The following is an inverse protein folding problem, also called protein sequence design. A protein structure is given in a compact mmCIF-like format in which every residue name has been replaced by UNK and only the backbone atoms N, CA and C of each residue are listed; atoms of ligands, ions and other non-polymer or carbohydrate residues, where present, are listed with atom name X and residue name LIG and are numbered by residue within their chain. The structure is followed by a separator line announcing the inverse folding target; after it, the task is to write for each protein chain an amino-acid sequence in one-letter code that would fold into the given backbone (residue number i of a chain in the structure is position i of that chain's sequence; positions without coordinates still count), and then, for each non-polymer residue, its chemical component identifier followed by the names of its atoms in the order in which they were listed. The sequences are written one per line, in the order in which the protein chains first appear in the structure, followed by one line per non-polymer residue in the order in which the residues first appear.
data_IF_754214694384
#
_entry.id   IF_754214694384
#
_cell.length_a   1.000
_cell.length_b   1.000
_cell.length_c   1.000
_cell.angle_alpha   90.00
_cell.angle_beta   90.00
_cell.angle_gamma   90.00
#
_symmetry.space_group_name_H-M   'P 1'
#
loop_
_entity.id
_entity.type
_entity.pdbx_description
1 polymer ?
#
# COMPACT_ATOMS: atom_id res chain seq x y z
N UNK A 1 6.71 34.37 -15.05
CA UNK A 1 6.95 32.89 -14.34
C UNK A 1 8.87 32.90 -14.71
N UNK A 2 9.57 32.34 -13.79
CA UNK A 2 11.14 32.60 -14.12
C UNK A 2 11.47 31.36 -13.25
N UNK A 3 12.38 30.46 -14.67
CA UNK A 3 13.02 29.37 -14.34
C UNK A 3 14.55 29.28 -14.00
N UNK A 4 15.15 28.73 -12.79
CA UNK A 4 16.25 28.48 -12.60
C UNK A 4 17.12 27.44 -13.59
N UNK A 5 17.46 27.99 -14.62
CA UNK A 5 18.25 26.67 -15.56
C UNK A 5 19.28 25.80 -14.22
N UNK A 6 19.79 26.24 -13.84
CA UNK A 6 20.79 25.64 -12.71
C UNK A 6 20.03 24.20 -12.13
N UNK A 7 18.66 24.33 -11.85
CA UNK A 7 17.76 23.43 -11.48
C UNK A 7 17.22 22.65 -12.18
N UNK A 8 17.08 22.49 -13.13
CA UNK A 8 16.61 22.19 -14.62
C UNK A 8 17.90 20.78 -15.32
N UNK A 9 17.12 19.87 -15.42
CA UNK A 9 17.67 18.60 -16.03
C UNK A 9 16.61 18.17 -17.06
N UNK A 10 17.41 18.14 -18.60
CA UNK A 10 16.51 17.50 -19.66
C UNK A 10 16.94 16.56 -20.15
N UNK A 11 16.53 15.98 -21.42
CA UNK A 11 16.73 14.74 -21.87
C UNK A 11 17.53 13.80 -21.00
N UNK A 12 17.05 13.03 -19.64
CA UNK A 12 17.54 12.43 -19.10
C UNK A 12 16.62 11.09 -19.60
N UNK A 13 16.91 10.31 -19.41
CA UNK A 13 16.12 8.49 -19.29
C UNK A 13 15.86 8.23 -17.85
N UNK A 14 16.53 8.96 -16.33
CA UNK A 14 15.90 8.76 -15.18
C UNK A 14 16.77 9.90 -14.96
N UNK A 15 15.62 10.74 -14.10
CA UNK A 15 15.65 11.70 -13.19
C UNK A 15 14.82 11.46 -11.57
N UNK A 16 15.85 12.24 -10.61
CA UNK A 16 16.26 12.67 -9.58
C UNK A 16 15.24 13.73 -9.36
N UNK A 17 13.84 13.41 -8.30
CA UNK A 17 12.71 14.55 -8.31
C UNK A 17 12.00 13.54 -7.07
N UNK A 18 12.41 14.92 -5.57
CA UNK A 18 11.89 14.77 -4.15
C UNK A 18 11.79 13.76 -3.58
N UNK A 19 12.70 12.97 -3.78
CA UNK A 19 13.92 11.69 -2.72
C UNK A 19 13.11 10.19 -3.69
N UNK A 20 12.64 10.95 -5.35
CA UNK A 20 12.36 9.74 -5.59
C UNK A 20 12.91 9.48 -7.05
N UNK A 21 13.20 8.14 -7.59
CA UNK A 21 14.06 8.58 -8.78
C UNK A 21 13.01 7.65 -9.93
N UNK A 22 12.77 8.97 -10.94
CA UNK A 22 11.53 8.40 -11.78
C UNK A 22 12.43 7.62 -13.40
N UNK A 23 12.07 7.01 -13.61
CA UNK A 23 12.98 6.38 -15.25
C UNK A 23 11.80 5.74 -15.98
N UNK A 24 11.58 6.51 -17.40
CA UNK A 24 10.66 6.23 -18.11
C UNK A 24 9.17 5.70 -17.24
N UNK A 25 8.58 4.52 -17.38
CA UNK A 25 7.27 3.79 -16.78
C UNK A 25 7.08 4.06 -15.47
N UNK A 26 8.30 3.90 -14.05
CA UNK A 26 8.30 3.83 -12.95
C UNK A 26 8.70 5.01 -12.34
N UNK A 27 8.68 4.68 -11.11
CA UNK A 27 8.70 5.51 -10.09
C UNK A 27 9.67 4.58 -8.65
N UNK A 28 10.78 4.94 -8.36
CA UNK A 28 11.52 3.92 -7.59
C UNK A 28 11.75 5.00 -6.10
N UNK A 29 12.62 4.32 -5.20
CA UNK A 29 12.99 5.12 -4.22
C UNK A 29 14.51 5.76 -4.45
N UNK A 30 14.72 7.09 -4.15
CA UNK A 30 16.46 6.64 -4.34
C UNK A 30 17.30 6.61 -3.18
N UNK A 31 17.77 5.07 -3.77
CA UNK A 31 18.53 4.30 -2.87
C UNK A 31 19.93 4.86 -1.91
N UNK A 32 20.62 6.57 -2.21
CA UNK A 32 21.09 7.25 -1.41
C UNK A 32 20.41 7.15 -0.13
N UNK A 33 19.26 7.57 -0.30
CA UNK A 33 18.42 8.14 1.17
C UNK A 33 18.24 7.33 2.36
N UNK A 34 17.65 5.82 0.88
CA UNK A 34 17.39 4.84 1.98
C UNK A 34 19.32 3.99 2.64
N UNK A 35 19.99 3.96 2.58
CA UNK A 35 21.65 4.02 2.33
C UNK A 35 22.10 5.09 3.90
N UNK A 36 21.36 6.11 4.07
CA UNK A 36 21.51 6.74 5.04
C UNK A 36 20.54 6.77 5.87
N UNK A 37 19.60 5.93 5.76
CA UNK A 37 18.67 4.96 7.01
C UNK A 37 19.34 3.92 7.39
N UNK A 38 19.76 2.84 6.89
CA UNK A 38 20.83 1.64 6.99
C UNK A 38 22.18 1.75 7.35
N UNK A 39 22.37 2.55 7.79
CA UNK A 39 23.82 3.62 7.78
C UNK A 39 23.56 3.87 9.76
N UNK A 40 22.25 3.54 9.89
CA UNK A 40 21.97 4.13 11.62
C UNK A 40 21.88 3.28 12.30
N UNK A 41 22.43 3.75 13.44
CA UNK A 41 21.78 2.61 14.11
C UNK A 41 20.68 1.89 14.70
N UNK A 42 20.17 0.83 15.29
CA UNK A 42 18.78 0.93 15.65
C UNK A 42 18.45 2.02 16.59
N UNK A 43 16.86 2.67 16.77
CA UNK A 43 17.23 3.87 17.50
C UNK A 43 17.02 3.63 18.86
N UNK A 44 17.22 4.59 19.94
CA UNK A 44 17.95 4.49 21.24
C UNK A 44 16.74 5.17 22.33
N UNK A 45 16.18 5.87 21.16
CA UNK A 45 14.67 6.76 22.05
C UNK A 45 13.80 6.95 21.24
N UNK A 46 12.47 7.46 21.82
CA UNK A 46 11.22 7.96 20.85
C UNK A 46 11.71 9.08 19.99
N UNK A 47 12.75 10.08 20.04
CA UNK A 47 12.41 10.77 19.00
C UNK A 47 13.65 10.37 17.33
N UNK A 48 14.52 9.16 17.89
CA UNK A 48 14.38 8.66 16.98
C UNK A 48 13.96 7.49 16.04
N UNK A 49 13.38 6.66 16.84
CA UNK A 49 12.36 6.24 16.53
C UNK A 49 10.82 6.84 15.93
N UNK A 50 10.84 8.11 15.96
CA UNK A 50 9.71 8.80 15.20
C UNK A 50 10.39 9.41 14.03
N UNK A 51 11.56 9.78 13.97
CA UNK A 51 11.94 9.76 12.66
C UNK A 51 12.64 9.21 11.74
N UNK A 52 12.50 8.11 12.13
CA UNK A 52 12.59 6.54 11.23
C UNK A 52 11.07 6.35 10.62
N UNK A 53 10.45 6.44 11.63
CA UNK A 53 8.74 6.64 11.07
C UNK A 53 8.57 7.62 10.18
N UNK A 54 8.78 8.66 10.92
CA UNK A 54 8.52 9.53 9.34
C UNK A 54 9.26 9.15 7.99
N UNK A 55 10.28 9.40 7.93
CA UNK A 55 11.26 8.74 7.00
C UNK A 55 10.65 7.68 6.07
N UNK A 56 10.54 6.33 6.85
CA UNK A 56 9.60 5.24 6.32
C UNK A 56 8.21 5.23 5.66
N UNK A 57 7.61 6.61 6.54
CA UNK A 57 6.07 6.77 6.39
C UNK A 57 6.03 7.35 5.03
N UNK A 58 7.30 8.11 4.79
CA UNK A 58 7.35 9.52 3.61
C UNK A 58 7.01 8.09 1.80
N UNK A 59 7.88 7.04 2.60
CA UNK A 59 8.09 5.75 1.12
C UNK A 59 6.61 4.56 1.50
N UNK A 60 5.67 5.43 1.76
CA UNK A 60 5.02 4.12 2.30
C UNK A 60 4.08 3.63 1.46
N UNK A 61 3.96 4.33 0.22
CA UNK A 61 3.27 3.84 -0.90
C UNK A 61 4.06 2.92 -1.61
N UNK A 62 5.06 2.44 -1.38
CA UNK A 62 6.34 1.40 -1.95
C UNK A 62 6.15 0.62 -0.97
N UNK A 63 5.52 0.05 0.47
CA UNK A 63 5.64 -0.56 1.12
C UNK A 63 4.01 -1.52 1.30
N UNK A 64 4.22 -2.28 0.70
CA UNK A 64 2.91 -3.50 1.20
C UNK A 64 3.33 -3.25 2.90
N UNK A 65 1.42 -3.38 3.84
CA UNK A 65 1.29 -3.85 4.89
C UNK A 65 2.09 -2.58 5.98
N UNK A 66 2.73 -1.20 5.06
CA UNK A 66 3.33 -0.44 6.16
C UNK A 66 2.93 -0.11 7.33
N UNK A 67 1.80 -0.02 7.86
CA UNK A 67 1.14 0.29 9.27
C UNK A 67 0.44 -0.56 9.66
N UNK A 68 0.77 -2.08 9.82
CA UNK A 68 0.75 -3.03 10.14
C UNK A 68 2.01 -3.45 10.85
N UNK A 69 3.01 -3.46 10.07
CA UNK A 69 4.22 -3.50 10.27
C UNK A 69 4.91 -2.41 11.40
N UNK A 70 4.32 -1.29 11.08
CA UNK A 70 5.09 -0.31 11.94
C UNK A 70 3.58 0.24 12.95
N UNK A 71 3.08 -0.82 13.41
CA UNK A 71 2.00 -0.43 14.46
C UNK A 71 2.95 -1.00 16.25
N UNK A 72 3.90 -1.60 16.03
CA UNK A 72 4.72 -1.69 17.27
C UNK A 72 5.24 -1.03 18.19
N UNK A 73 6.16 -0.19 16.74
CA UNK A 73 6.77 1.14 16.65
C UNK A 73 6.31 2.58 17.03
N UNK A 74 5.01 2.94 16.67
CA UNK A 74 4.36 3.84 16.67
C UNK A 74 3.96 4.10 18.04
N UNK A 75 3.47 2.81 18.79
CA UNK A 75 2.83 2.19 20.17
C UNK A 75 4.15 2.91 21.12
N UNK A 76 5.44 2.32 20.75
CA UNK A 76 6.03 2.78 21.91
C UNK A 76 6.34 4.00 21.53
N UNK A 77 6.34 5.47 20.86
CA UNK A 77 6.70 6.11 20.19
C UNK A 77 5.36 7.31 21.48
N UNK A 78 3.97 6.66 21.81
CA UNK A 78 3.37 7.10 22.71
C UNK A 78 4.30 7.74 24.18
N UNK A 79 3.48 8.62 24.45
CA UNK A 79 3.91 9.68 26.06
C UNK A 79 4.09 8.47 26.94
N UNK A 80 2.76 7.85 27.24
CA UNK A 80 2.68 6.82 28.09
C UNK A 80 3.24 5.56 28.49
N UNK A 81 3.74 5.02 26.87
CA UNK A 81 4.29 4.05 26.52
C UNK A 81 6.01 4.05 27.20
N UNK A 82 6.56 3.38 28.02
CA UNK A 82 8.26 2.55 28.27
C UNK A 82 8.69 2.71 26.71
N UNK A 83 9.72 3.30 26.50
CA UNK A 83 10.50 3.07 25.16
C UNK A 83 11.56 1.88 25.64
N UNK A 84 11.37 0.80 24.72
CA UNK A 84 11.86 -0.48 24.80
C UNK A 84 12.05 -1.52 23.39
N UNK A 85 13.03 -1.64 23.08
CA UNK A 85 12.89 -2.63 21.65
C UNK A 85 12.97 -3.37 22.52
N UNK A 86 12.44 -4.20 22.22
CA UNK A 86 11.34 -5.78 22.40
C UNK A 86 11.90 -6.19 21.37
N UNK A 87 12.14 -8.07 21.11
CA UNK A 87 12.85 -8.58 20.09
C UNK A 87 11.28 -8.14 18.79
N UNK A 88 10.04 -8.40 19.35
CA UNK A 88 8.88 -8.19 17.92
C UNK A 88 8.83 -6.81 17.67
N UNK A 89 9.44 -5.67 18.27
CA UNK A 89 9.75 -4.40 17.81
C UNK A 89 11.20 -4.20 17.04
N UNK A 90 11.88 -4.86 17.11
CA UNK A 90 12.87 -5.08 16.26
C UNK A 90 12.63 -5.71 15.07
N UNK A 91 12.08 -7.31 15.16
CA UNK A 91 11.81 -7.58 14.28
C UNK A 91 10.72 -6.40 13.03
N UNK A 92 10.22 -5.51 13.48
CA UNK A 92 9.20 -4.92 12.98
C UNK A 92 9.59 -3.81 12.15
N UNK A 93 11.24 -3.59 12.86
CA UNK A 93 11.81 -2.18 12.68
C UNK A 93 12.82 -2.65 11.22
N UNK A 94 13.46 -4.58 11.31
CA UNK A 94 14.18 -4.65 10.15
C UNK A 94 13.53 -5.12 9.41
N UNK A 95 11.49 -5.42 9.36
CA UNK A 95 10.98 -5.70 7.86
C UNK A 95 11.14 -4.13 7.43
N UNK A 96 10.65 -3.24 8.29
CA UNK A 96 10.91 -1.96 7.14
C UNK A 96 11.88 -1.66 7.02
N UNK A 97 13.27 -1.84 7.64
CA UNK A 97 14.30 -1.77 6.56
C UNK A 97 14.39 -1.93 5.80
N UNK A 98 14.49 -3.61 5.52
CA UNK A 98 14.26 -4.73 4.43
C UNK A 98 13.40 -3.70 3.70
N UNK A 99 12.61 -3.96 3.68
CA UNK A 99 11.22 -2.86 2.52
C UNK A 99 11.70 -1.98 1.70
N UNK A 100 12.44 -1.21 2.83
CA UNK A 100 12.67 -0.05 2.11
C UNK A 100 14.01 -0.45 0.86
N UNK A 101 14.55 -1.28 1.50
CA UNK A 101 15.69 -1.49 0.58
C UNK A 101 14.88 -2.50 -0.79
N UNK A 102 14.60 -3.59 -0.24
CA UNK A 102 14.16 -4.09 -1.69
C UNK A 102 12.93 -4.14 -2.18
N UNK A 103 12.33 -2.30 -2.20
CA UNK A 103 11.32 -1.72 -2.40
C UNK A 103 10.70 -1.84 -3.95
N UNK A 104 10.09 -2.29 -4.23
CA UNK A 104 9.82 -2.36 -6.01
C UNK A 104 9.39 -0.96 -6.45
N UNK A 105 10.28 -1.45 -7.80
CA UNK A 105 9.56 0.15 -8.69
C UNK A 105 8.09 -0.02 -8.53
N UNK A 106 7.69 1.19 -8.34
CA UNK A 106 6.10 1.62 -8.85
C UNK A 106 5.35 1.71 -10.16
N UNK A 107 4.98 1.53 -10.87
CA UNK A 107 4.61 1.54 -12.17
C UNK A 107 3.67 3.04 -12.08
N UNK A 108 4.31 3.97 -13.32
CA UNK A 108 3.39 4.86 -13.40
C UNK A 108 1.76 4.77 -13.87
N UNK A 109 0.89 5.37 -13.51
CA UNK A 109 -0.79 4.80 -13.85
C UNK A 109 -0.80 4.78 -15.28
N UNK A 110 -1.38 4.31 -15.69
CA UNK A 110 -1.92 4.32 -17.33
C UNK A 110 -3.53 4.65 -17.24
N UNK A 111 -4.24 5.47 -17.63
CA UNK A 111 -5.85 5.85 -17.35
C UNK A 111 -6.36 4.94 -18.52
N UNK A 112 -5.42 4.24 -18.94
CA UNK A 112 -6.61 4.02 -20.23
C UNK A 112 -6.44 1.91 -20.21
N UNK A 113 -5.94 2.22 -18.76
CA UNK A 113 -5.22 0.34 -18.60
C UNK A 113 -5.79 0.07 -17.70
N UNK A 114 -6.71 -0.74 -16.85
CA UNK A 114 -7.57 -1.61 -16.35
C UNK A 114 -6.58 -1.55 -14.89
N UNK A 115 -7.16 -1.54 -13.67
CA UNK A 115 -6.30 -1.99 -12.75
C UNK A 115 -6.99 -2.77 -11.76
N UNK A 116 -5.62 -3.20 -11.64
CA UNK A 116 -5.93 -4.71 -10.69
C UNK A 116 -5.86 -4.24 -9.22
N UNK A 117 -6.82 -4.77 -8.41
CA UNK A 117 -6.80 -4.06 -7.12
C UNK A 117 -7.23 -5.01 -6.01
N UNK A 118 -6.15 -5.29 -5.23
CA UNK A 118 -6.05 -6.45 -4.49
C UNK A 118 -5.84 -6.21 -3.07
N UNK A 119 -6.93 -6.69 -2.40
CA UNK A 119 -7.27 -5.82 -0.86
C UNK A 119 -7.35 -7.31 -0.08
N UNK A 120 -7.10 -6.65 1.25
CA UNK A 120 -6.51 -8.12 2.54
C UNK A 120 -7.05 -7.55 3.48
N UNK A 121 -7.27 -7.85 4.68
CA UNK A 121 -7.77 -7.76 5.98
C UNK A 121 -7.83 -8.71 6.85
N UNK A 122 -6.35 -8.33 7.99
CA UNK A 122 -6.21 -9.07 9.34
C UNK A 122 -6.76 -8.47 10.68
N UNK A 123 -6.38 -9.49 11.51
CA UNK A 123 -6.68 -9.03 12.80
C UNK A 123 -6.35 -7.45 13.60
N UNK A 124 -4.90 -7.43 12.69
CA UNK A 124 -4.21 -5.99 12.94
C UNK A 124 -4.03 -4.75 12.35
N UNK A 125 -4.54 -4.72 11.20
CA UNK A 125 -5.13 -4.12 10.19
C UNK A 125 -5.69 -3.94 8.32
N UNK A 126 -5.98 -3.05 7.91
CA UNK A 126 -6.54 -3.10 6.37
C UNK A 126 -5.47 -2.65 5.21
N UNK A 127 -4.91 -3.49 4.50
CA UNK A 127 -3.68 -3.45 2.99
C UNK A 127 -4.49 -3.89 1.58
N UNK A 128 -4.73 -3.32 1.12
CA UNK A 128 -4.64 -3.19 -0.41
C UNK A 128 -3.46 -2.52 -1.71
N UNK A 129 -3.55 -2.80 -2.69
CA UNK A 129 -2.21 -3.01 -3.64
C UNK A 129 -3.23 -2.69 -4.92
N UNK A 130 -2.59 -1.52 -5.86
CA UNK A 130 -3.15 -1.00 -7.01
C UNK A 130 -2.20 -1.44 -7.74
N UNK A 131 -2.51 -2.29 -8.68
CA UNK A 131 -1.51 -2.69 -9.26
C UNK A 131 -2.24 -2.65 -10.89
N UNK A 132 -1.54 -2.70 -11.84
CA UNK A 132 -1.40 -2.36 -13.31
C UNK A 132 -0.45 -3.88 -14.11
N UNK A 133 -1.28 -4.38 -15.47
CA UNK A 133 -0.80 -4.88 -16.13
C UNK A 133 0.39 -3.94 -17.52
N UNK A 134 1.60 -3.70 -17.59
CA UNK A 134 1.77 -2.78 -18.85
C UNK A 134 2.83 -3.56 -19.40
N UNK A 135 3.17 -3.30 -20.69
CA UNK A 135 4.03 -3.61 -21.48
C UNK A 135 5.38 -3.15 -21.23
N UNK A 136 6.40 -3.55 -20.66
CA UNK A 136 7.41 -3.62 -20.26
C UNK A 136 8.27 -4.58 -20.77
N UNK A 137 9.39 -4.29 -21.89
CA UNK A 137 10.43 -4.88 -22.34
C UNK A 137 10.02 -6.39 -23.45
N UNK A 138 8.70 -5.55 -23.92
CA UNK A 138 7.83 -6.33 -25.11
C UNK A 138 7.29 -7.44 -24.46
N UNK A 139 6.65 -7.57 -22.71
CA UNK A 139 6.42 -8.91 -22.38
C UNK A 139 5.19 -7.82 -21.03
N UNK A 140 3.93 -8.43 -21.21
CA UNK A 140 3.24 -8.25 -20.22
C UNK A 140 3.22 -8.64 -18.74
N UNK A 141 3.67 -6.95 -17.87
CA UNK A 141 4.67 -7.39 -16.86
C UNK A 141 2.57 -6.76 -15.73
N UNK A 142 2.79 -7.95 -14.88
CA UNK A 142 1.91 -6.97 -13.67
C UNK A 142 2.74 -6.31 -12.51
N UNK A 143 2.69 -5.02 -12.34
CA UNK A 143 3.48 -4.19 -11.66
C UNK A 143 2.57 -3.53 -10.49
N UNK A 144 2.97 -3.23 -9.04
CA UNK A 144 2.55 -2.30 -8.27
C UNK A 144 2.24 -0.83 -8.85
N UNK A 145 1.14 -0.03 -8.89
CA UNK A 145 0.94 1.39 -9.07
C UNK A 145 1.39 2.03 -7.60
N UNK A 146 0.51 1.71 -6.63
CA UNK A 146 1.15 1.50 -4.84
C UNK A 146 0.10 0.88 -4.45
N UNK A 147 1.16 0.51 -2.92
CA UNK A 147 0.36 0.44 -1.78
C UNK A 147 -0.28 1.33 -0.76
N UNK A 148 -1.30 0.94 -0.09
CA UNK A 148 -2.24 1.41 1.33
C UNK A 148 -2.20 0.61 2.41
N UNK A 149 -1.67 1.08 3.48
CA UNK A 149 -2.58 0.29 4.38
C UNK A 149 -3.08 1.23 6.19
N UNK A 150 -3.86 0.51 6.89
CA UNK A 150 -3.89 1.14 8.06
C UNK A 150 -4.15 0.44 9.05
N UNK A 151 -4.30 0.84 10.34
CA UNK A 151 -4.51 -0.03 11.40
C UNK A 151 -6.03 -0.08 11.55
N UNK A 152 -6.21 -0.82 11.80
CA UNK A 152 -7.78 -1.16 12.60
C UNK A 152 -8.23 -0.39 13.90
N UNK A 153 -9.43 0.61 13.71
CA UNK A 153 -10.28 1.12 14.77
C UNK A 153 -10.49 0.15 16.04
N UNK A 154 -10.37 0.78 17.51
CA UNK A 154 -10.88 -0.13 18.26
C UNK A 154 -12.19 -0.56 18.02
N UNK A 155 -13.35 -0.05 17.39
CA UNK A 155 -14.37 0.05 17.18
C UNK A 155 -14.88 -0.90 15.51
N UNK A 156 -13.67 -1.49 15.27
CA UNK A 156 -13.72 -2.06 13.96
C UNK A 156 -13.20 -3.70 14.71
N UNK A 157 -12.35 -4.01 15.85
CA UNK A 157 -11.74 -5.11 16.18
C UNK A 157 -12.73 -5.94 16.38
N UNK A 158 -13.88 -5.48 16.37
CA UNK A 158 -14.97 -6.21 16.73
C UNK A 158 -16.15 -7.05 15.28
N UNK A 159 -15.20 -6.69 14.27
CA UNK A 159 -16.24 -7.09 12.82
C UNK A 159 -15.59 -8.40 12.78
N UNK A 160 -16.44 -9.27 12.23
CA UNK A 160 -15.52 -10.89 11.71
C UNK A 160 -14.81 -10.50 10.56
N UNK A 161 -14.42 -11.88 10.04
CA UNK A 161 -13.32 -11.54 9.15
C UNK A 161 -13.94 -10.67 7.69
N UNK A 162 -14.87 -11.48 7.36
CA UNK A 162 -15.95 -11.37 6.26
C UNK A 162 -16.04 -9.90 6.01
N UNK A 163 -16.75 -9.27 7.04
CA UNK A 163 -16.85 -7.66 7.18
C UNK A 163 -15.50 -6.91 7.51
N UNK A 164 -14.27 -7.24 7.99
CA UNK A 164 -13.24 -6.69 8.26
C UNK A 164 -13.15 -6.64 6.48
N UNK A 165 -13.07 -7.48 5.52
CA UNK A 165 -12.59 -7.78 4.15
C UNK A 165 -13.62 -6.71 3.49
N UNK A 166 -14.71 -6.33 3.82
CA UNK A 166 -16.03 -5.69 3.02
C UNK A 166 -15.25 -4.29 3.62
N UNK A 167 -15.19 -3.99 4.40
CA UNK A 167 -14.26 -3.06 5.02
C UNK A 167 -13.44 -2.46 4.41
N UNK A 168 -12.42 -3.55 4.21
CA UNK A 168 -11.06 -2.85 3.38
C UNK A 168 -11.18 -2.75 2.22
N UNK A 169 -12.23 -3.63 1.01
CA UNK A 169 -12.46 -2.78 0.11
C UNK A 169 -13.15 -1.12 -0.07
N UNK A 170 -13.98 -0.80 0.73
CA UNK A 170 -14.99 0.22 1.13
C UNK A 170 -14.15 1.51 1.27
N UNK A 171 -12.79 1.23 2.26
CA UNK A 171 -11.82 2.06 2.96
C UNK A 171 -11.15 2.30 1.88
N UNK A 172 -10.58 1.01 0.93
CA UNK A 172 -9.34 1.57 0.05
C UNK A 172 -9.89 2.42 -1.03
N UNK A 173 -11.17 1.62 -1.44
CA UNK A 173 -11.97 2.81 -2.53
C UNK A 173 -11.99 3.80 -2.32
N UNK A 174 -11.97 4.05 -0.85
CA UNK A 174 -11.99 5.81 -0.65
C UNK A 174 -10.65 6.46 -0.43
N UNK A 175 -9.83 5.54 -0.08
CA UNK A 175 -8.36 6.01 -0.27
C UNK A 175 -8.09 6.63 -1.62
N UNK A 176 -7.93 5.42 -2.83
CA UNK A 176 -7.99 5.57 -3.74
C UNK A 176 -8.93 5.95 -4.88
N UNK A 177 -9.68 7.14 -4.39
CA UNK A 177 -10.75 7.43 -5.50
C UNK A 177 -10.12 7.99 -6.19
N UNK A 178 -9.27 8.77 -6.49
CA UNK A 178 -8.51 9.43 -7.75
C UNK A 178 -7.97 8.72 -8.59
N UNK A 179 -7.12 7.63 -8.13
CA UNK A 179 -7.12 6.81 -9.49
C UNK A 179 -7.95 5.89 -9.96
N UNK A 180 -9.32 5.65 -8.93
CA UNK A 180 -10.33 4.87 -9.56
C UNK A 180 -11.09 5.62 -10.44
N UNK A 181 -11.74 6.47 -9.86
CA UNK A 181 -12.74 7.59 -10.40
C UNK A 181 -12.36 7.52 -12.52
N UNK A 182 -13.25 7.34 -12.95
CA UNK A 182 -13.32 7.09 -14.32
C UNK A 182 -12.90 5.97 -14.77
N UNK A 183 -12.40 5.08 -14.15
CA UNK A 183 -11.10 3.53 -14.34
C UNK A 183 -11.90 2.58 -14.00
N UNK A 184 -11.38 1.53 -14.78
CA UNK A 184 -12.22 0.44 -14.84
C UNK A 184 -11.24 -0.85 -13.87
N UNK A 185 -11.64 -1.36 -12.92
CA UNK A 185 -10.84 -2.11 -12.14
C UNK A 185 -11.04 -3.57 -11.79
N UNK A 186 -10.19 -4.25 -11.37
CA UNK A 186 -10.66 -6.00 -11.02
C UNK A 186 -10.37 -6.17 -9.50
N UNK A 187 -11.32 -6.29 -8.01
CA UNK A 187 -11.11 -6.19 -7.37
C UNK A 187 -10.61 -7.81 -6.78
N UNK A 188 -9.61 -8.00 -6.48
CA UNK A 188 -8.99 -9.80 -6.20
C UNK A 188 -8.97 -9.67 -4.63
N UNK A 189 -9.88 -10.86 -4.30
CA UNK A 189 -10.11 -11.37 -2.45
C UNK A 189 -10.03 -12.85 -2.64
N UNK A 190 -10.07 -13.36 -1.63
CA UNK A 190 -10.34 -14.56 -1.19
C UNK A 190 -11.82 -14.24 -0.31
N UNK A 191 -12.57 -13.58 0.06
CA UNK A 191 -13.58 -13.26 0.62
C UNK A 191 -14.80 -13.18 -0.78
N UNK A 192 -15.37 -14.53 -0.47
CA UNK A 192 -17.21 -14.15 -0.81
C UNK A 192 -17.99 -13.15 -0.34
N UNK A 193 -18.05 -12.70 0.49
CA UNK A 193 -18.55 -11.56 1.35
C UNK A 193 -18.29 -10.33 0.52
N UNK A 194 -17.45 -9.97 -0.07
CA UNK A 194 -17.10 -9.08 -0.92
C UNK A 194 -17.79 -8.79 -2.12
N UNK A 195 -18.19 -9.81 -3.00
CA UNK A 195 -18.68 -9.87 -3.71
C UNK A 195 -20.36 -9.56 -3.69
N UNK A 196 -20.81 -10.44 -2.36
CA UNK A 196 -22.10 -10.30 -2.04
C UNK A 196 -22.31 -9.03 -1.45
N UNK A 197 -21.23 -8.39 -0.87
CA UNK A 197 -21.52 -6.40 -0.44
C UNK A 197 -22.35 -6.14 -1.57
N UNK A 198 -21.87 -6.21 -2.70
CA UNK A 198 -23.01 -4.93 -3.99
C UNK A 198 -24.49 -5.73 -3.93
N UNK A 199 -24.92 -6.66 -3.75
CA UNK A 199 -26.35 -7.31 -3.71
C UNK A 199 -27.27 -8.15 -2.74
N UNK A 200 -26.27 -7.64 -1.35
CA UNK A 200 -27.00 -7.89 0.11
C UNK A 200 -28.26 -7.25 -0.29
N UNK A 201 -30.01 -7.58 -0.40
CA UNK A 201 -30.66 -6.87 0.35
C UNK A 201 -31.09 -6.83 2.08
N UNK A 202 -30.73 -7.49 2.54
CA UNK A 202 -31.28 -7.62 4.05
C UNK A 202 -30.13 -7.06 4.82
N UNK A 203 -29.32 -6.20 4.04
CA UNK A 203 -27.98 -5.77 4.74
C UNK A 203 -27.91 -4.70 6.31
N UNK A 204 -27.40 -5.10 7.47
CA UNK A 204 -27.46 -4.24 8.33
C UNK A 204 -26.90 -2.75 8.14
N UNK A 205 -27.40 -1.79 9.13
CA UNK A 205 -27.14 -0.72 8.55
C UNK A 205 -25.72 0.02 8.27
N UNK A 206 -24.99 -0.58 8.84
CA UNK A 206 -23.16 -0.30 8.84
C UNK A 206 -22.94 -0.94 7.02
N UNK A 207 -23.32 -2.34 6.86
CA UNK A 207 -23.26 -2.78 5.63
C UNK A 207 -23.50 -1.96 4.14
N UNK A 208 -25.32 -0.90 4.77
CA UNK A 208 -25.68 0.02 3.72
C UNK A 208 -24.90 0.47 3.19
N UNK A 209 -24.23 1.60 4.45
CA UNK A 209 -23.66 2.75 4.49
C UNK A 209 -22.24 1.91 3.24
N UNK A 210 -22.02 0.94 3.76
CA UNK A 210 -20.87 0.38 3.28
C UNK A 210 -21.01 0.37 1.10
N UNK A 211 -22.40 -0.60 1.42
CA UNK A 211 -22.92 -0.58 -0.43
C UNK A 211 -22.74 1.00 -0.84
N UNK A 212 -23.24 1.71 -0.12
CA UNK A 212 -23.23 3.36 -0.74
C UNK A 212 -22.20 3.82 -1.18
N UNK A 213 -21.40 3.89 -0.36
CA UNK A 213 -19.97 4.62 -0.34
C UNK A 213 -19.45 3.91 -1.86
N UNK A 214 -19.74 2.60 -2.05
CA UNK A 214 -18.61 2.24 -3.04
C UNK A 214 -19.47 2.27 -4.38
N UNK A 215 -21.24 2.51 -4.07
CA UNK A 215 -21.88 2.86 -5.41
C UNK A 215 -21.74 3.12 -6.87
N UNK A 216 -20.85 4.52 -6.62
CA UNK A 216 -20.54 4.93 -7.55
C UNK A 216 -19.62 3.89 -8.46
N UNK A 217 -18.59 3.12 -7.78
CA UNK A 217 -17.99 2.06 -8.88
C UNK A 217 -18.66 0.85 -9.41
N UNK A 218 -20.18 0.87 -9.50
CA UNK A 218 -20.58 -0.50 -9.34
C UNK A 218 -20.65 -1.19 -11.40
N UNK A 219 -20.15 0.23 -12.04
CA UNK A 219 -20.35 0.05 -13.29
C UNK A 219 -18.81 0.02 -13.70
N UNK A 220 -17.91 -0.07 -12.80
CA UNK A 220 -16.82 -0.36 -13.54
C UNK A 220 -15.46 -0.99 -12.59
N UNK A 221 -16.32 -1.98 -11.69
CA UNK A 221 -15.38 -2.63 -10.78
C UNK A 221 -16.54 -4.09 -10.95
N UNK A 222 -15.15 -4.94 -11.28
CA UNK A 222 -15.12 -6.36 -11.20
C UNK A 222 -14.86 -6.82 -10.24
N UNK A 223 -15.44 -8.00 -9.48
CA UNK A 223 -15.18 -9.00 -8.66
C UNK A 223 -14.74 -10.04 -8.35
N UNK A 224 -13.39 -10.39 -8.73
CA UNK A 224 -12.75 -11.80 -8.48
C UNK A 224 -12.33 -12.49 -6.78
N UNK A 225 -12.95 -13.82 -7.04
CA UNK A 225 -12.36 -14.94 -5.92
C UNK A 225 -11.27 -15.40 -6.17
N UNK A 226 -10.20 -15.52 -5.61
CA UNK A 226 -9.25 -15.98 -5.86
C UNK A 226 -9.28 -17.36 -4.59
N UNK A 227 -8.53 -18.81 -6.06
CA UNK A 227 -8.74 -19.98 -5.23
C UNK A 227 -7.20 -20.11 -4.73
N UNK A 228 -6.46 -19.46 -4.68
CA UNK A 228 -5.21 -19.64 -3.80
C UNK A 228 -4.74 -18.00 -3.24
N UNK A 229 -3.75 -18.17 -2.23
CA UNK A 229 -4.07 -17.48 -1.32
C UNK A 229 -2.96 -16.41 -1.96
N UNK A 230 -2.61 -15.03 -1.48
CA UNK A 230 -2.41 -13.66 -2.09
C UNK A 230 -0.88 -14.02 -1.74
N UNK A 231 -0.23 -14.78 -0.51
CA UNK A 231 1.15 -14.79 -0.43
C UNK A 231 1.65 -15.41 -1.54
N UNK A 232 1.20 -16.68 -1.72
CA UNK A 232 2.04 -17.05 -3.60
C UNK A 232 2.41 -16.59 -4.12
N UNK A 233 1.45 -15.53 -4.53
CA UNK A 233 1.56 -14.69 -5.62
C UNK A 233 2.42 -13.87 -6.12
N UNK A 234 2.41 -12.84 -5.00
CA UNK A 234 3.34 -11.79 -4.36
C UNK A 234 5.49 -12.83 -4.27
N UNK A 235 4.96 -13.80 -3.56
CA UNK A 235 6.20 -14.13 -3.49
C UNK A 235 6.92 -15.01 -5.19
N UNK A 236 5.75 -15.81 -5.82
CA UNK A 236 6.31 -15.53 -7.54
C UNK A 236 6.84 -14.80 -7.98
N UNK A 237 5.97 -13.25 -8.14
CA UNK A 237 6.21 -12.39 -8.64
C UNK A 237 7.62 -11.49 -8.41
N UNK A 238 7.76 -11.94 -6.89
CA UNK A 238 9.43 -11.08 -6.65
C UNK A 238 10.61 -12.27 -6.46
N UNK A 239 10.01 -13.21 -6.80
CA UNK A 239 11.31 -14.39 -7.07
C UNK A 239 11.38 -14.63 -8.89
N UNK A 240 11.10 -13.86 -9.53
CA UNK A 240 12.13 -14.13 -10.96
C UNK A 240 13.56 -13.89 -10.75
N UNK A 241 14.53 -14.87 -11.05
CA UNK A 241 15.54 -15.36 -10.99
C UNK A 241 16.44 -14.01 -11.88
#
# INVERSE_FOLDING_TARGET
MKISLKKCNFGFEELKALGHIVSGLSLGIDKNKVAAVLLKPIPQNKKEMMSFLGFSSYYRKHLKDFAILAKSLYRICDQKTVFEMTQERIKAYEKIRRALTEANLLLMPDWNIPFKFYIDACGDGLGAALHQVQIIDDKPTEGPVCFISRQIKPTEARYGASQMECLCLVWACEKLHYPLDGSVFEVITDCNAVKSLLNMKNANRHVWRWQIAIQEYRGSMTIFIKKETFTRILMNLAGGH
#
